data_IF_399160168009
#
_entry.id   IF_399160168009
#
_cell.length_a   1.000
_cell.length_b   1.000
_cell.length_c   1.000
_cell.angle_alpha   90.00
_cell.angle_beta   90.00
_cell.angle_gamma   90.00
#
_symmetry.space_group_name_H-M   'P 1'
#
loop_
_entity.id
_entity.type
_entity.pdbx_description
1 polymer ?
#
# COMPACT_ATOMS: atom_id res chain seq x y z
N UNK A 1 -11.66 9.84 -20.50
CA UNK A 1 -11.27 10.59 -18.95
C UNK A 1 -12.01 10.08 -17.70
N UNK A 2 -12.75 8.71 -17.73
CA UNK A 2 -13.82 8.50 -17.19
C UNK A 2 -12.76 6.98 -16.35
N UNK A 3 -11.90 6.33 -16.48
CA UNK A 3 -11.26 5.50 -16.40
C UNK A 3 -10.28 5.60 -15.00
N UNK A 4 -9.24 6.42 -15.25
CA UNK A 4 -8.61 6.77 -14.00
C UNK A 4 -8.95 7.43 -12.93
N UNK A 5 -10.49 8.04 -12.76
CA UNK A 5 -10.87 8.52 -11.25
C UNK A 5 -11.37 7.33 -10.37
N UNK A 6 -11.65 6.13 -11.62
CA UNK A 6 -12.31 4.76 -10.49
C UNK A 6 -10.66 4.15 -10.16
N UNK A 7 -9.47 4.16 -10.95
CA UNK A 7 -8.68 3.15 -10.26
C UNK A 7 -8.19 4.35 -9.34
N UNK A 8 -8.08 5.14 -9.23
CA UNK A 8 -7.85 6.22 -7.66
C UNK A 8 -8.59 5.94 -6.67
N UNK A 9 -10.02 5.74 -6.80
CA UNK A 9 -10.82 5.90 -5.63
C UNK A 9 -10.87 4.84 -5.59
N UNK A 10 -10.45 3.26 -6.07
CA UNK A 10 -10.11 1.71 -5.99
C UNK A 10 -9.23 1.84 -4.70
N UNK A 11 -8.21 2.38 -5.32
CA UNK A 11 -6.86 2.32 -4.36
C UNK A 11 -6.83 3.18 -3.26
N UNK A 12 -7.50 4.34 -3.40
CA UNK A 12 -8.07 4.90 -1.90
C UNK A 12 -8.42 4.14 -0.91
N UNK A 13 -10.10 3.44 -1.66
CA UNK A 13 -10.65 3.24 -0.57
C UNK A 13 -10.59 1.79 -0.25
N UNK A 14 -9.11 1.20 -0.66
CA UNK A 14 -8.42 -0.31 -0.26
C UNK A 14 -7.64 0.41 1.09
N UNK A 15 -6.71 1.87 1.19
CA UNK A 15 -6.05 2.01 1.78
C UNK A 15 -6.75 2.48 2.82
N UNK A 16 -7.96 3.60 2.98
CA UNK A 16 -8.63 4.03 3.84
C UNK A 16 -9.32 2.62 4.56
N UNK A 17 -9.72 1.57 4.20
CA UNK A 17 -10.20 0.76 4.61
C UNK A 17 -9.20 -0.51 5.62
N UNK A 18 -8.14 -0.82 4.53
CA UNK A 18 -6.87 -1.50 5.00
C UNK A 18 -6.40 -0.62 6.77
N UNK A 19 -6.23 0.81 6.95
CA UNK A 19 -6.42 1.72 8.02
C UNK A 19 -7.00 1.70 9.03
N UNK A 20 -8.24 1.70 8.76
CA UNK A 20 -9.51 1.10 9.60
C UNK A 20 -9.39 -0.20 10.05
N UNK A 21 -9.05 -1.16 8.88
CA UNK A 21 -9.24 -2.27 9.39
C UNK A 21 -8.31 -3.19 10.17
N UNK A 22 -6.81 -2.68 10.12
CA UNK A 22 -5.93 -3.17 10.54
C UNK A 22 -5.76 -2.43 11.99
N UNK A 23 -6.24 -0.93 12.40
CA UNK A 23 -7.07 -0.43 13.13
C UNK A 23 -7.41 -1.19 14.85
N UNK A 24 -8.39 -1.57 14.08
CA UNK A 24 -9.92 -2.45 14.70
C UNK A 24 -9.16 -3.62 14.98
N UNK A 25 -8.75 -4.35 14.17
CA UNK A 25 -8.40 -5.85 13.94
C UNK A 25 -7.40 -6.13 15.26
N UNK A 26 -6.25 -4.92 15.12
CA UNK A 26 -5.16 -4.82 16.30
C UNK A 26 -5.58 -4.55 17.46
N UNK A 27 -6.73 -3.57 17.93
CA UNK A 27 -7.11 -3.45 19.00
C UNK A 27 -8.29 -4.57 19.52
N UNK A 28 -9.11 -5.03 18.26
CA UNK A 28 -10.13 -6.15 19.08
C UNK A 28 -9.36 -7.80 19.40
N UNK A 29 -7.93 -7.39 18.62
CA UNK A 29 -7.72 -9.23 18.61
C UNK A 29 -6.34 -8.70 19.20
N UNK A 30 -5.27 -8.24 20.34
CA UNK A 30 -3.96 -8.04 20.78
C UNK A 30 -3.50 -9.58 20.96
N UNK A 31 -2.41 -9.70 20.10
CA UNK A 31 -1.44 -10.46 20.46
C UNK A 31 -0.26 -10.07 21.65
N UNK A 32 0.16 -11.12 21.97
CA UNK A 32 0.88 -10.97 23.64
C UNK A 32 2.24 -10.15 22.46
N UNK A 33 2.70 -8.58 23.26
CA UNK A 33 3.71 -8.17 22.57
C UNK A 33 4.88 -9.03 22.34
N UNK A 34 5.76 -9.65 23.13
CA UNK A 34 6.57 -10.93 23.02
C UNK A 34 7.06 -11.39 22.17
N UNK A 35 5.42 -12.13 21.93
CA UNK A 35 4.95 -12.70 20.18
C UNK A 35 5.09 -11.77 19.11
N UNK A 36 4.33 -10.92 19.16
CA UNK A 36 4.24 -10.05 18.31
C UNK A 36 5.71 -9.62 17.49
N UNK A 37 6.51 -8.83 18.13
CA UNK A 37 7.98 -8.60 17.86
C UNK A 37 8.93 -9.76 17.64
N UNK A 38 8.69 -10.78 17.81
CA UNK A 38 9.49 -12.39 17.71
C UNK A 38 8.94 -12.57 16.13
N UNK A 39 7.41 -12.74 15.73
CA UNK A 39 6.98 -12.89 14.91
C UNK A 39 6.86 -11.72 13.59
N UNK A 40 6.68 -10.52 13.79
CA UNK A 40 7.23 -9.65 13.12
C UNK A 40 8.92 -9.32 12.83
N UNK A 41 9.60 -10.11 13.59
CA UNK A 41 11.35 -10.00 12.83
C UNK A 41 11.33 -10.92 11.47
N UNK A 42 10.49 -12.64 11.66
CA UNK A 42 10.76 -13.31 11.67
C UNK A 42 9.78 -13.50 10.13
N UNK A 43 8.86 -12.79 10.05
CA UNK A 43 7.71 -12.61 9.07
C UNK A 43 8.58 -11.55 8.43
N UNK A 44 9.00 -10.35 8.42
CA UNK A 44 9.69 -9.43 7.84
C UNK A 44 10.64 -10.28 6.99
N UNK A 45 11.66 -11.02 7.53
CA UNK A 45 12.79 -11.62 6.71
C UNK A 45 11.98 -12.44 5.90
N UNK A 46 11.32 -13.47 6.03
CA UNK A 46 10.74 -14.26 5.06
C UNK A 46 9.82 -14.13 3.96
N UNK A 47 9.16 -12.94 4.35
CA UNK A 47 8.20 -12.10 3.49
C UNK A 47 9.54 -11.37 2.21
N UNK A 48 9.98 -10.70 2.66
CA UNK A 48 11.96 -10.06 2.05
C UNK A 48 11.45 -11.06 0.92
N UNK A 49 12.36 -12.21 1.56
CA UNK A 49 12.89 -13.26 0.52
C UNK A 49 11.56 -13.85 -0.57
N UNK A 50 10.40 -13.96 -0.11
CA UNK A 50 9.42 -14.75 -0.60
C UNK A 50 9.19 -13.48 -1.71
N UNK A 51 9.13 -11.81 -1.47
CA UNK A 51 8.09 -11.10 -1.91
C UNK A 51 9.44 -11.10 -3.22
N UNK A 52 10.43 -11.21 -2.88
CA UNK A 52 11.82 -10.40 -3.82
C UNK A 52 11.87 -11.39 -4.98
N UNK A 53 11.35 -12.49 -4.63
CA UNK A 53 11.37 -14.10 -5.55
C UNK A 53 10.54 -14.27 -6.51
N UNK A 54 9.05 -13.55 -6.10
CA UNK A 54 7.93 -13.71 -6.73
C UNK A 54 7.75 -12.74 -7.51
N UNK A 55 7.84 -11.51 -6.99
CA UNK A 55 7.64 -9.82 -7.92
C UNK A 55 9.25 -9.93 -8.77
N UNK A 56 9.85 -10.29 -8.71
CA UNK A 56 11.16 -10.25 -9.80
C UNK A 56 10.32 -11.13 -11.19
N UNK A 57 9.39 -11.76 -11.23
CA UNK A 57 9.01 -12.93 -12.02
C UNK A 57 7.91 -11.74 -12.63
N UNK A 58 7.23 -10.84 -11.72
CA UNK A 58 6.06 -10.53 -11.87
C UNK A 58 6.04 -9.13 -12.31
N UNK A 59 7.23 -8.52 -11.59
CA UNK A 59 7.69 -7.02 -11.74
C UNK A 59 7.83 -6.59 -13.64
N UNK A 60 8.08 -7.35 -14.08
CA UNK A 60 8.16 -6.94 -15.70
C UNK A 60 6.39 -7.28 -16.57
N UNK A 61 5.72 -7.76 -15.82
CA UNK A 61 4.18 -7.43 -16.25
C UNK A 61 3.36 -6.34 -15.76
N UNK A 62 3.91 -5.95 -14.16
CA UNK A 62 3.47 -5.18 -13.70
C UNK A 62 4.55 -3.55 -13.65
N UNK A 63 5.15 -4.06 -14.58
CA UNK A 63 5.76 -2.58 -14.95
C UNK A 63 5.14 -1.69 -15.60
N UNK A 64 4.34 -2.10 -16.99
CA UNK A 64 3.73 -1.50 -17.86
C UNK A 64 2.51 -0.93 -17.13
N UNK A 65 1.98 -1.84 -16.42
CA UNK A 65 0.53 -1.32 -15.48
C UNK A 65 1.29 0.04 -14.58
N UNK A 66 2.34 -0.18 -14.33
CA UNK A 66 3.01 0.35 -12.68
C UNK A 66 3.23 1.79 -13.29
N UNK A 67 3.68 2.12 -14.46
CA UNK A 67 3.87 3.47 -15.33
C UNK A 67 2.75 4.26 -15.44
N UNK A 68 1.50 3.47 -15.48
CA UNK A 68 0.05 4.33 -15.98
C UNK A 68 -0.46 4.62 -14.50
N UNK A 69 0.16 3.83 -12.97
CA UNK A 69 -0.54 3.95 -12.01
C UNK A 69 0.00 5.09 -11.40
N UNK A 70 1.84 5.09 -11.43
CA UNK A 70 2.66 5.81 -11.22
C UNK A 70 2.53 7.51 -11.29
N UNK A 71 2.14 7.59 -12.69
CA UNK A 71 1.78 8.98 -13.62
C UNK A 71 -0.06 9.61 -12.43
N UNK A 72 -0.83 8.52 -12.54
CA UNK A 72 -2.00 8.91 -11.69
C UNK A 72 -1.51 9.11 -10.05
N UNK A 73 -0.84 8.60 -9.39
CA UNK A 73 -0.11 7.95 -7.91
C UNK A 73 0.26 10.04 -7.59
N UNK A 74 1.37 9.82 -8.65
CA UNK A 74 2.32 11.21 -8.30
C UNK A 74 1.18 12.16 -8.56
N UNK A 75 0.46 12.90 -9.59
CA UNK A 75 -0.45 14.00 -9.53
C UNK A 75 -1.40 13.82 -8.88
N UNK A 76 -1.80 13.13 -7.88
CA UNK A 76 -2.48 13.49 -7.15
C UNK A 76 -1.94 13.70 -5.63
N UNK A 77 -0.33 13.46 -5.09
CA UNK A 77 0.28 13.90 -4.43
C UNK A 77 0.75 15.38 -4.69
N UNK A 78 0.89 15.50 -5.84
CA UNK A 78 1.26 16.74 -5.96
C UNK A 78 0.14 17.95 -5.96
N UNK A 79 -0.97 17.49 -6.24
CA UNK A 79 -2.37 18.21 -6.15
C UNK A 79 -2.67 18.63 -4.70
N UNK A 80 -2.13 17.40 -3.87
CA UNK A 80 -2.42 17.50 -2.15
C UNK A 80 -1.72 17.95 -1.80
N UNK A 81 -0.17 18.20 -2.28
CA UNK A 81 1.02 19.26 -1.77
C UNK A 81 0.93 20.14 -2.17
N UNK A 82 0.65 21.15 -2.81
CA UNK A 82 0.53 21.88 -3.80
C UNK A 82 -0.83 23.07 -3.39
N UNK A 83 -1.88 22.11 -3.20
CA UNK A 83 -3.21 22.70 -2.29
C UNK A 83 -2.93 23.33 -0.97
N UNK A 84 -1.62 22.56 -0.14
CA UNK A 84 -1.38 22.69 1.33
C UNK A 84 -0.39 24.22 1.17
N UNK A 85 0.10 24.72 -0.06
CA UNK A 85 0.90 25.77 0.02
C UNK A 85 -0.06 27.38 -0.20
N UNK A 86 -1.40 27.36 -0.83
CA UNK A 86 -1.85 28.23 -1.11
C UNK A 86 -3.09 28.45 0.08
N UNK A 87 -2.42 28.08 1.25
CA UNK A 87 -3.47 28.29 2.78
C UNK A 87 -2.89 29.11 3.53
#
# INVERSE_FOLDING_TARGET
METSKNTVKQIAGVFLGAVIGTTLGILFAPEKGTKTRSRLSTRAKFMNKTIKSKFKRDVDLIQEDAEEIKDIVIEDIDKLTNKKKKK
#
